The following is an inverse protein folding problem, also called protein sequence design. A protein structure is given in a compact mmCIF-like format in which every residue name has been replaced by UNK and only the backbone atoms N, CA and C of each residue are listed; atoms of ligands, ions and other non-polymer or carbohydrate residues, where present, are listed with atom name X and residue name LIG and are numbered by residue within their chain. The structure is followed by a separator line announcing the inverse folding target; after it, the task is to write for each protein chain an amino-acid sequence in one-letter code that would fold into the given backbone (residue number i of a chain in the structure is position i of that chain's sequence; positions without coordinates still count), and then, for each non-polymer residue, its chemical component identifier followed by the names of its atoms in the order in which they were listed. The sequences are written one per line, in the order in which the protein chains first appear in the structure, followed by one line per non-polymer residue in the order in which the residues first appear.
data_IF_055752942408
#
_entry.id   IF_055752942408
#
_cell.length_a   1.000
_cell.length_b   1.000
_cell.length_c   1.000
_cell.angle_alpha   90.00
_cell.angle_beta   90.00
_cell.angle_gamma   90.00
#
_symmetry.space_group_name_H-M   'P 1'
#
loop_
_entity.id
_entity.type
_entity.pdbx_description
1 polymer ?
#
# COMPACT_ATOMS: atom_id res chain seq x y z
N UNK A 1 30.64 5.77 21.24
CA UNK A 1 29.53 4.76 21.98
C UNK A 1 27.95 4.99 21.64
N UNK A 2 26.80 4.69 21.39
CA UNK A 2 26.11 5.41 21.43
C UNK A 2 24.88 4.53 22.55
N UNK A 3 25.03 5.25 23.81
CA UNK A 3 23.96 5.03 24.72
C UNK A 3 22.97 4.68 24.32
N UNK A 4 22.43 3.68 24.35
CA UNK A 4 21.00 3.04 24.41
C UNK A 4 20.09 3.69 25.37
N UNK A 5 19.16 5.12 24.81
CA UNK A 5 18.50 6.15 25.42
C UNK A 5 16.96 5.12 26.02
N UNK A 6 17.39 5.23 27.01
CA UNK A 6 16.16 3.79 27.41
C UNK A 6 15.14 5.57 27.86
N UNK A 7 14.22 5.31 27.16
CA UNK A 7 13.51 6.83 27.11
C UNK A 7 12.76 7.63 25.93
N UNK A 8 12.91 7.51 25.07
CA UNK A 8 12.64 7.79 23.63
C UNK A 8 12.14 6.90 22.56
N UNK A 9 10.96 6.83 22.84
CA UNK A 9 10.15 5.43 22.01
C UNK A 9 10.08 5.77 20.29
N UNK A 10 9.74 7.07 20.26
CA UNK A 10 10.33 7.53 18.43
C UNK A 10 11.12 8.29 18.00
N UNK A 11 12.18 8.47 19.07
CA UNK A 11 13.71 9.25 18.85
C UNK A 11 13.59 11.00 18.86
N UNK A 12 12.65 11.05 19.37
CA UNK A 12 12.36 12.86 19.75
C UNK A 12 13.46 13.29 20.13
N UNK A 13 13.72 12.72 21.22
CA UNK A 13 14.80 13.47 22.18
C UNK A 13 16.08 13.20 21.26
N UNK A 14 16.75 12.45 20.91
CA UNK A 14 17.77 12.32 20.42
C UNK A 14 17.85 12.82 18.63
N UNK A 15 16.32 13.31 18.10
CA UNK A 15 16.68 14.17 17.13
C UNK A 15 17.25 15.24 17.12
N UNK A 16 16.96 16.00 18.94
CA UNK A 16 16.96 17.39 19.35
C UNK A 16 18.43 17.71 19.40
N UNK A 17 19.34 15.64 19.70
CA UNK A 17 20.43 15.39 20.43
C UNK A 17 20.24 16.01 22.15
N UNK A 18 19.21 15.51 22.58
CA UNK A 18 18.55 16.01 24.01
C UNK A 18 18.48 14.41 24.44
N UNK A 19 19.16 14.48 26.48
CA UNK A 19 18.51 13.33 27.28
C UNK A 19 16.89 13.35 27.43
N UNK A 20 16.67 12.06 27.32
CA UNK A 20 15.04 11.90 27.69
C UNK A 20 14.71 12.74 29.05
N UNK A 21 13.65 13.17 29.33
CA UNK A 21 13.56 14.13 30.27
C UNK A 21 13.45 16.01 30.28
N UNK A 22 14.45 16.32 28.93
CA UNK A 22 15.33 17.52 29.48
C UNK A 22 13.48 18.43 29.46
N UNK A 23 13.68 19.54 30.06
CA UNK A 23 13.42 20.67 30.05
C UNK A 23 12.72 21.38 28.83
N UNK A 24 11.39 22.17 28.74
CA UNK A 24 11.22 22.85 27.73
C UNK A 24 11.65 23.75 27.07
N UNK A 25 12.60 23.98 27.84
CA UNK A 25 13.93 25.62 27.38
C UNK A 25 14.65 25.26 26.65
N UNK A 26 15.68 23.85 27.13
CA UNK A 26 16.67 23.11 26.49
C UNK A 26 16.12 22.81 25.12
N UNK A 27 14.58 22.14 24.86
CA UNK A 27 14.51 21.70 23.55
C UNK A 27 14.11 22.97 22.82
N UNK A 28 13.64 24.12 22.97
CA UNK A 28 13.57 25.10 22.65
C UNK A 28 14.59 25.82 22.07
N UNK A 29 15.53 25.77 22.98
CA UNK A 29 17.20 26.14 22.38
C UNK A 29 17.89 25.12 21.69
N UNK A 30 17.73 24.21 21.55
CA UNK A 30 18.35 22.93 20.85
C UNK A 30 17.76 22.99 19.45
N UNK A 31 16.25 23.25 19.47
CA UNK A 31 15.49 23.24 18.15
C UNK A 31 15.83 24.55 17.31
N UNK A 32 16.07 25.93 17.71
CA UNK A 32 16.51 26.97 17.09
C UNK A 32 17.89 27.05 16.49
N UNK A 33 18.99 26.38 17.38
CA UNK A 33 20.19 26.10 17.04
C UNK A 33 20.26 25.10 15.46
N UNK A 34 19.89 23.97 15.89
CA UNK A 34 19.49 22.70 14.74
C UNK A 34 19.00 23.37 13.06
N UNK A 35 17.82 24.02 13.47
CA UNK A 35 17.23 24.73 12.32
C UNK A 35 17.97 25.99 11.90
N UNK A 36 18.54 26.70 12.49
CA UNK A 36 19.61 27.79 11.60
C UNK A 36 21.06 27.08 11.05
N UNK A 37 21.24 25.57 11.59
CA UNK A 37 22.16 24.86 10.93
C UNK A 37 21.30 24.30 9.72
N UNK A 38 20.14 23.92 10.41
CA UNK A 38 19.71 23.09 8.57
C UNK A 38 18.79 23.56 7.83
N UNK A 39 18.34 24.93 8.08
CA UNK A 39 17.78 25.91 7.25
C UNK A 39 18.49 25.89 5.73
N UNK A 40 17.14 25.81 4.92
CA UNK A 40 17.23 24.99 2.91
C UNK A 40 17.90 26.86 2.55
N UNK A 41 17.78 27.74 2.81
CA UNK A 41 18.76 28.71 2.66
C UNK A 41 19.70 29.17 3.00
N UNK A 42 20.25 28.30 3.71
CA UNK A 42 21.93 28.08 4.10
C UNK A 42 23.06 26.71 4.03
N UNK A 43 21.97 25.72 3.88
CA UNK A 43 22.33 24.20 3.80
C UNK A 43 21.78 23.66 2.20
N UNK A 44 22.55 23.75 1.52
CA UNK A 44 22.48 22.74 0.21
C UNK A 44 22.47 21.33 0.00
N UNK A 45 22.50 20.53 1.22
CA UNK A 45 22.82 18.96 1.35
C UNK A 45 21.41 18.77 0.65
N UNK A 46 21.83 17.36 0.43
CA UNK A 46 20.56 16.52 -0.31
C UNK A 46 19.55 16.56 1.02
N UNK A 47 20.63 15.91 2.29
CA UNK A 47 19.81 15.28 3.54
C UNK A 47 19.33 16.48 4.53
N UNK A 48 19.52 17.87 4.42
CA UNK A 48 18.92 18.91 4.97
C UNK A 48 17.76 19.43 5.32
N UNK A 49 16.98 19.10 4.32
CA UNK A 49 15.49 18.78 4.02
C UNK A 49 14.95 17.97 4.86
N UNK A 50 15.20 16.96 4.99
CA UNK A 50 14.97 15.55 5.83
C UNK A 50 15.41 15.64 7.35
N UNK A 51 16.41 16.23 7.20
CA UNK A 51 16.72 16.21 8.72
C UNK A 51 15.96 17.84 9.29
N UNK A 52 15.76 18.52 8.56
CA UNK A 52 14.70 19.58 8.80
C UNK A 52 13.17 19.38 9.35
N UNK A 53 12.69 18.45 8.60
CA UNK A 53 11.43 18.26 9.05
C UNK A 53 11.58 16.95 9.99
N UNK A 54 12.78 16.19 10.04
CA UNK A 54 12.65 15.51 11.35
C UNK A 54 12.93 16.39 13.16
N UNK A 55 13.88 17.44 12.66
CA UNK A 55 13.83 18.51 13.74
C UNK A 55 12.28 18.88 14.05
N UNK A 56 11.67 19.44 13.48
CA UNK A 56 10.09 19.99 13.36
C UNK A 56 9.60 18.90 13.79
N UNK A 57 8.85 17.90 13.37
CA UNK A 57 8.16 16.97 14.33
C UNK A 57 8.56 16.35 15.41
N UNK A 58 9.96 16.61 15.80
CA UNK A 58 10.26 16.49 16.80
C UNK A 58 9.97 17.61 18.21
N UNK A 59 10.38 18.69 17.97
CA UNK A 59 9.78 20.24 18.38
C UNK A 59 8.41 20.49 19.00
N UNK A 60 7.54 20.06 17.40
CA UNK A 60 5.68 19.99 18.15
C UNK A 60 5.35 19.04 19.03
N UNK A 61 6.16 17.82 19.17
CA UNK A 61 5.99 17.27 20.71
C UNK A 61 6.45 17.26 21.48
N UNK A 62 7.31 17.69 22.03
CA UNK A 62 8.32 18.10 22.51
C UNK A 62 8.09 19.71 23.45
N UNK A 63 7.39 20.42 22.62
CA UNK A 63 7.97 21.26 23.16
C UNK A 63 5.98 22.36 23.65
N UNK A 64 5.43 21.27 23.38
CA UNK A 64 3.96 21.22 24.42
C UNK A 64 4.14 20.53 25.72
N UNK A 65 3.83 20.91 26.41
CA UNK A 65 3.91 19.85 27.91
C UNK A 65 2.57 18.95 28.06
N UNK A 66 1.48 18.67 27.58
CA UNK A 66 0.68 18.05 27.22
C UNK A 66 1.28 16.55 26.33
N UNK A 67 1.66 17.45 25.47
CA UNK A 67 2.06 16.21 24.31
C UNK A 67 3.12 15.63 24.62
N UNK A 68 4.47 16.19 25.04
CA UNK A 68 5.40 16.02 26.08
C UNK A 68 5.00 14.80 27.01
N UNK A 69 3.92 14.97 28.06
CA UNK A 69 3.99 14.69 29.02
C UNK A 69 3.09 12.89 28.51
N UNK A 70 2.00 12.87 27.31
CA UNK A 70 1.61 11.97 26.50
C UNK A 70 3.10 10.97 26.26
N UNK A 71 4.45 11.69 25.30
CA UNK A 71 4.56 11.19 25.08
C UNK A 71 5.59 10.10 26.17
N UNK A 72 6.20 10.84 27.37
CA UNK A 72 7.44 10.33 28.45
C UNK A 72 5.86 9.44 29.16
N UNK A 73 5.02 9.23 29.23
CA UNK A 73 3.74 8.37 29.23
C UNK A 73 4.22 6.77 28.64
N UNK A 74 3.98 7.05 27.35
CA UNK A 74 4.43 6.16 26.69
C UNK A 74 5.75 5.43 26.66
N UNK A 75 7.00 5.83 27.11
CA UNK A 75 8.21 5.39 27.43
C UNK A 75 7.91 4.28 28.40
N UNK A 76 7.30 4.45 29.60
CA UNK A 76 7.44 4.23 30.68
C UNK A 76 6.58 2.87 30.29
N UNK A 77 5.54 3.17 29.49
CA UNK A 77 4.52 1.51 29.45
C UNK A 77 5.42 0.25 28.14
N UNK A 78 6.43 0.81 27.22
CA UNK A 78 7.24 0.11 26.87
C UNK A 78 8.20 -0.33 27.41
N UNK A 79 9.23 0.21 28.49
CA UNK A 79 9.98 -0.37 28.76
C UNK A 79 9.14 -1.34 29.92
N UNK A 80 7.93 -0.94 30.67
CA UNK A 80 7.11 -2.16 31.27
C UNK A 80 7.12 -3.77 30.16
N UNK A 81 6.97 -3.40 28.93
CA UNK A 81 6.41 -4.34 28.46
C UNK A 81 7.40 -5.18 28.05
N UNK A 82 8.50 -4.74 27.46
CA UNK A 82 9.72 -5.20 27.25
C UNK A 82 10.77 -6.04 28.77
N UNK A 83 10.22 -5.32 30.07
CA UNK A 83 10.45 -6.09 31.10
C UNK A 83 10.24 -7.39 31.40
N UNK A 84 8.51 -7.32 31.24
CA UNK A 84 7.87 -8.34 31.26
C UNK A 84 7.52 -9.81 30.18
N UNK A 85 8.04 -9.31 29.18
CA UNK A 85 8.57 -10.27 27.81
C UNK A 85 10.04 -10.95 28.17
N UNK A 86 11.19 -9.97 28.48
CA UNK A 86 12.32 -10.65 29.01
C UNK A 86 11.88 -11.95 30.39
N UNK A 87 11.30 -11.60 31.11
CA UNK A 87 10.83 -12.18 32.16
C UNK A 87 10.03 -13.46 32.14
N UNK A 88 8.94 -13.41 30.98
CA UNK A 88 8.98 -14.39 30.06
C UNK A 88 9.38 -15.17 29.71
N UNK A 89 10.59 -14.72 28.57
CA UNK A 89 11.55 -15.44 27.58
C UNK A 89 12.58 -16.48 29.02
N UNK A 90 12.72 -15.96 29.73
CA UNK A 90 13.65 -16.58 31.37
C UNK A 90 13.10 -17.61 31.66
N UNK A 91 12.12 -17.64 31.68
CA UNK A 91 10.76 -18.51 32.50
C UNK A 91 10.31 -19.89 31.50
N UNK A 92 10.30 -19.35 30.71
CA UNK A 92 10.35 -20.21 29.10
C UNK A 92 11.13 -21.03 28.64
N UNK A 93 12.68 -20.47 29.02
CA UNK A 93 14.04 -21.36 28.80
C UNK A 93 14.24 -22.15 29.59
N UNK A 94 13.56 -22.31 31.36
CA UNK A 94 14.17 -22.69 32.32
C UNK A 94 13.45 -24.06 32.50
N UNK A 95 12.02 -24.00 31.71
CA UNK A 95 11.08 -24.95 31.53
C UNK A 95 11.34 -26.74 30.64
N UNK A 96 12.32 -26.32 29.85
CA UNK A 96 13.04 -27.51 28.91
C UNK A 96 14.21 -27.88 29.45
N UNK A 97 14.99 -28.16 30.63
CA UNK A 97 15.77 -28.95 31.16
C UNK A 97 15.84 -29.57 32.22
N UNK A 98 14.27 -30.14 32.52
CA UNK A 98 14.25 -30.66 33.99
C UNK A 98 13.59 -32.23 33.88
N UNK A 99 13.69 -32.73 32.61
CA UNK A 99 12.34 -33.78 32.24
C UNK A 99 12.83 -34.99 32.38
N UNK A 100 14.08 -35.50 32.27
CA UNK A 100 15.12 -36.15 31.65
C UNK A 100 16.60 -36.89 32.83
N UNK A 101 16.44 -36.71 34.13
CA UNK A 101 17.05 -37.54 35.13
C UNK A 101 16.33 -37.48 36.68
N UNK A 102 15.46 -38.89 36.06
CA UNK A 102 14.14 -39.59 37.02
C UNK A 102 14.55 -40.94 36.80
N UNK A 103 15.00 -41.47 36.45
CA UNK A 103 15.19 -42.78 35.88
C UNK A 103 16.47 -43.98 35.77
N UNK A 104 16.90 -43.54 36.83
CA UNK A 104 17.83 -45.03 37.34
C UNK A 104 18.87 -44.74 38.38
N UNK A 105 18.75 -45.04 39.57
CA UNK A 105 19.83 -45.29 40.76
C UNK A 105 18.59 -46.36 41.29
N UNK A 106 18.33 -47.47 41.84
CA UNK A 106 17.88 -48.00 42.82
C UNK A 106 18.76 -49.47 42.74
N UNK A 107 19.61 -49.58 43.41
CA UNK A 107 20.23 -51.02 44.55
C UNK A 107 21.34 -51.10 44.57
N UNK A 108 21.57 -50.26 45.60
CA UNK A 108 22.38 -51.20 46.93
C UNK A 108 22.99 -50.63 47.80
N UNK A 109 23.74 -50.97 48.91
CA UNK A 109 23.38 -51.06 50.15
C UNK A 109 24.53 -50.46 50.82
N UNK A 110 24.09 -49.28 51.96
CA UNK A 110 24.83 -48.68 53.45
C UNK A 110 26.22 -49.69 53.26
N UNK A 111 27.18 -48.81 53.42
CA UNK A 111 28.35 -48.81 54.81
C UNK A 111 28.29 -47.87 55.51
N UNK A 112 28.47 -48.35 56.31
CA UNK A 112 27.92 -47.35 57.80
C UNK A 112 29.67 -46.21 58.50
N UNK A 113 28.91 -45.70 59.37
CA UNK A 113 29.66 -44.65 60.16
C UNK A 113 31.05 -45.37 60.48
N UNK A 114 32.33 -44.20 59.78
CA UNK A 114 33.25 -43.98 60.77
C UNK A 114 33.81 -42.89 60.92
N UNK A 115 33.93 -41.51 61.32
CA UNK A 115 34.75 -40.92 62.79
C UNK A 115 35.77 -39.84 61.65
N UNK A 116 34.49 -38.83 61.51
CA UNK A 116 35.80 -37.19 61.85
C UNK A 116 37.39 -37.49 61.73
N UNK A 117 37.78 -36.66 60.89
CA UNK A 117 38.34 -36.00 61.05
C UNK A 117 38.84 -34.18 60.50
N UNK A 118 38.90 -33.42 61.08
CA UNK A 118 38.73 -31.84 61.16
C UNK A 118 39.21 -31.18 60.20
N UNK A 119 39.02 -30.69 59.49
CA UNK A 119 39.94 -29.37 58.56
C UNK A 119 39.43 -27.95 58.77
N UNK A 120 39.74 -27.27 59.00
CA UNK A 120 39.17 -26.19 59.15
C UNK A 120 39.74 -25.09 57.61
N UNK A 121 38.85 -23.67 57.36
CA UNK A 121 39.26 -23.55 55.93
C UNK A 121 40.13 -22.74 55.80
N UNK A 122 40.67 -23.35 54.79
CA UNK A 122 41.78 -23.34 53.91
C UNK A 122 41.16 -22.03 52.91
N UNK A 123 41.77 -20.66 53.05
CA UNK A 123 41.80 -19.53 51.87
C UNK A 123 42.16 -20.37 50.38
N UNK A 124 41.13 -20.94 49.71
CA UNK A 124 41.56 -20.96 48.30
C UNK A 124 40.55 -19.57 47.61
N UNK A 125 41.61 -17.95 47.61
CA UNK A 125 41.52 -17.20 46.52
C UNK A 125 41.24 -18.03 45.25
N UNK A 126 40.55 -18.15 45.01
CA UNK A 126 39.75 -18.91 43.52
C UNK A 126 40.47 -17.76 42.85
N UNK A 127 41.70 -17.82 42.11
CA UNK A 127 41.98 -16.69 41.07
C UNK A 127 40.62 -16.84 40.06
N UNK A 128 39.97 -15.42 39.76
CA UNK A 128 38.87 -15.72 38.56
C UNK A 128 39.52 -15.50 37.14
N UNK A 129 39.85 -16.71 36.90
CA UNK A 129 40.05 -16.74 35.61
C UNK A 129 39.12 -16.25 35.11
N UNK A 130 39.35 -14.93 34.44
CA UNK A 130 38.16 -15.07 33.23
C UNK A 130 38.12 -15.68 32.15
N UNK A 131 37.04 -16.54 32.85
CA UNK A 131 36.70 -17.21 31.25
C UNK A 131 36.50 -16.60 30.02
N UNK A 132 37.45 -16.54 29.31
CA UNK A 132 37.47 -15.64 28.13
C UNK A 132 35.83 -16.06 27.70
N UNK A 133 35.34 -14.83 27.72
CA UNK A 133 33.28 -14.68 27.45
C UNK A 133 33.69 -15.41 25.84
N UNK A 134 32.90 -16.48 25.69
CA UNK A 134 33.13 -16.77 24.45
C UNK A 134 31.92 -15.64 24.27
N UNK A 135 32.14 -15.10 22.39
CA UNK A 135 31.87 -14.26 22.02
C UNK A 135 30.09 -14.29 22.03
N UNK A 136 29.38 -13.34 22.17
CA UNK A 136 28.36 -13.34 22.36
C UNK A 136 27.23 -14.02 20.68
N UNK A 137 26.37 -14.96 21.29
CA UNK A 137 26.02 -15.59 20.07
C UNK A 137 25.39 -14.76 19.23
N UNK A 138 25.63 -14.77 17.88
CA UNK A 138 25.38 -13.72 16.71
C UNK A 138 23.59 -13.81 16.78
N UNK A 139 23.39 -12.95 16.04
CA UNK A 139 21.89 -12.43 15.96
C UNK A 139 21.13 -13.57 15.42
N UNK A 140 20.21 -14.56 15.53
CA UNK A 140 19.37 -15.45 14.80
C UNK A 140 18.97 -14.76 13.36
N UNK A 141 19.13 -15.17 12.42
CA UNK A 141 18.33 -15.20 11.20
C UNK A 141 17.12 -15.20 10.96
N UNK A 142 16.67 -14.55 10.42
CA UNK A 142 14.59 -14.96 11.03
C UNK A 142 14.38 -16.20 9.52
N UNK A 143 13.58 -16.92 10.01
CA UNK A 143 13.38 -17.97 9.03
C UNK A 143 11.87 -17.86 8.47
N UNK A 144 11.44 -18.20 6.97
CA UNK A 144 10.23 -18.75 6.87
C UNK A 144 9.10 -19.59 7.78
N UNK A 145 7.82 -18.92 8.18
CA UNK A 145 7.10 -20.03 9.02
C UNK A 145 6.67 -21.11 8.21
N UNK A 146 6.76 -21.02 6.88
CA UNK A 146 6.02 -22.62 5.73
C UNK A 146 7.28 -23.19 5.38
N UNK A 147 8.24 -22.90 5.01
CA UNK A 147 9.68 -23.41 4.21
C UNK A 147 10.49 -23.41 5.42
N UNK A 148 10.78 -23.27 6.57
CA UNK A 148 11.75 -23.21 7.55
C UNK A 148 13.04 -22.38 7.12
N UNK A 149 13.22 -22.39 5.67
CA UNK A 149 14.54 -21.66 5.13
C UNK A 149 14.83 -20.43 5.60
N UNK A 150 15.90 -20.21 6.04
CA UNK A 150 16.51 -18.60 6.11
C UNK A 150 16.79 -17.59 4.85
N UNK A 151 15.54 -16.89 5.16
CA UNK A 151 15.53 -15.94 4.26
C UNK A 151 16.06 -14.27 3.88
N UNK A 152 16.64 -13.64 3.25
CA UNK A 152 17.51 -12.65 3.11
C UNK A 152 16.36 -11.13 3.54
N UNK A 153 15.25 -11.43 2.71
CA UNK A 153 14.26 -10.23 2.57
C UNK A 153 12.52 -10.98 2.86
N UNK A 154 12.62 -11.32 4.53
CA UNK A 154 11.01 -12.01 4.44
C UNK A 154 10.16 -11.04 5.02
N UNK A 155 9.12 -11.18 4.55
CA UNK A 155 8.15 -9.74 4.81
C UNK A 155 6.80 -10.77 5.98
N UNK A 156 6.61 -9.93 6.99
CA UNK A 156 5.24 -10.13 7.49
C UNK A 156 4.48 -9.64 6.75
N UNK A 157 3.39 -10.79 6.08
CA UNK A 157 2.38 -11.02 5.63
C UNK A 157 0.79 -11.31 6.57
N UNK A 158 0.01 -10.72 6.51
CA UNK A 158 -1.85 -10.72 6.74
C UNK A 158 -2.62 -11.01 5.32
N UNK A 159 -3.16 -11.85 5.08
CA UNK A 159 -3.42 -12.67 4.89
C UNK A 159 -5.43 -12.88 4.44
N UNK A 160 -6.44 -11.91 4.50
CA UNK A 160 -7.81 -11.84 5.34
C UNK A 160 -8.50 -13.00 4.58
N UNK A 161 -9.11 -13.99 5.35
CA UNK A 161 -9.97 -14.84 5.01
C UNK A 161 -11.55 -14.66 5.26
N UNK A 162 -12.18 -14.84 4.61
CA UNK A 162 -13.93 -14.33 4.67
C UNK A 162 -14.66 -15.84 4.60
N UNK A 163 -15.50 -16.18 5.56
CA UNK A 163 -16.33 -17.08 5.18
C UNK A 163 -18.20 -16.81 5.55
N UNK A 164 -18.60 -16.85 4.35
CA UNK A 164 -20.03 -16.71 4.84
C UNK A 164 -20.94 -17.69 5.53
N UNK A 165 -21.69 -16.96 6.25
CA UNK A 165 -22.51 -17.87 6.90
C UNK A 165 -24.12 -17.35 6.94
N UNK A 166 -24.90 -17.78 6.15
CA UNK A 166 -25.88 -17.40 5.30
C UNK A 166 -26.58 -15.77 5.63
N UNK A 167 -26.91 -15.66 7.14
CA UNK A 167 -26.85 -14.12 7.52
C UNK A 167 -25.83 -13.04 8.22
N UNK A 168 -24.34 -13.78 7.89
CA UNK A 168 -23.44 -13.16 8.80
C UNK A 168 -22.37 -13.71 8.01
N UNK A 169 -21.34 -12.50 7.91
CA UNK A 169 -20.03 -12.91 7.40
C UNK A 169 -18.74 -13.30 8.77
N UNK A 170 -17.85 -14.50 8.93
CA UNK A 170 -17.03 -14.68 9.70
C UNK A 170 -15.68 -13.48 8.75
N UNK A 171 -14.80 -13.06 9.66
CA UNK A 171 -13.43 -12.73 9.15
C UNK A 171 -12.51 -13.22 9.54
N UNK A 172 -11.24 -14.03 9.59
CA UNK A 172 -10.20 -14.47 9.69
C UNK A 172 -9.36 -13.75 9.19
N UNK A 173 -8.43 -14.23 9.55
CA UNK A 173 -6.40 -14.36 8.80
C UNK A 173 -6.08 -15.38 8.80
N UNK A 174 -5.00 -15.36 7.67
CA UNK A 174 -3.66 -16.24 8.24
C UNK A 174 -2.45 -15.10 8.01
N UNK A 175 -2.05 -14.78 9.17
CA UNK A 175 -0.56 -14.49 9.49
C UNK A 175 0.88 -14.77 9.36
N UNK A 176 1.92 -14.67 9.14
CA UNK A 176 3.11 -14.92 9.04
C UNK A 176 4.26 -14.06 8.24
N UNK A 177 5.27 -14.94 8.92
CA UNK A 177 6.67 -14.51 8.01
C UNK A 177 7.05 -15.41 6.79
N UNK A 178 6.73 -14.71 5.65
CA UNK A 178 6.84 -15.62 4.81
C UNK A 178 8.31 -15.15 3.68
N UNK A 179 9.00 -15.90 3.58
CA UNK A 179 9.85 -15.88 1.85
C UNK A 179 8.77 -15.05 0.53
N UNK A 180 8.89 -14.69 -0.26
CA UNK A 180 8.05 -14.51 -1.30
C UNK A 180 7.25 -15.39 -2.11
N UNK A 181 8.07 -16.53 -2.17
CA UNK A 181 7.63 -17.73 -2.76
C UNK A 181 6.48 -18.79 -1.77
N UNK A 182 6.58 -18.48 -0.89
CA UNK A 182 5.97 -19.56 0.04
C UNK A 182 4.78 -17.87 0.61
N UNK A 183 4.84 -16.62 0.61
CA UNK A 183 3.48 -15.64 0.24
C UNK A 183 2.72 -15.79 -0.90
N UNK A 184 3.76 -16.47 -2.00
CA UNK A 184 2.52 -16.53 -3.19
C UNK A 184 1.70 -17.85 -3.34
N UNK A 185 2.30 -18.69 -2.87
CA UNK A 185 1.51 -20.12 -2.88
C UNK A 185 0.37 -19.98 -1.64
N UNK A 186 0.84 -19.17 -0.28
CA UNK A 186 -0.58 -19.48 0.88
C UNK A 186 -1.14 -18.31 -0.06
N UNK A 187 -1.46 -17.00 -0.34
CA UNK A 187 -2.13 -16.19 -0.86
C UNK A 187 -3.01 -16.93 -2.09
N UNK A 188 -2.19 -17.84 -2.78
CA UNK A 188 -3.02 -19.09 -3.80
C UNK A 188 -4.52 -19.07 -3.05
N UNK A 189 -3.80 -20.56 -1.59
CA UNK A 189 -4.57 -21.40 -0.96
C UNK A 189 -5.75 -20.36 -0.20
N UNK A 190 -5.30 -18.89 0.15
CA UNK A 190 -6.19 -18.27 0.59
C UNK A 190 -7.41 -17.57 -0.60
N UNK A 191 -6.78 -17.38 -1.62
CA UNK A 191 -7.96 -17.48 -2.44
C UNK A 191 -8.76 -18.19 -2.94
N UNK A 192 -8.39 -19.39 -2.79
CA UNK A 192 -9.13 -20.58 -3.22
C UNK A 192 -9.99 -20.59 -2.00
N UNK A 193 -10.00 -20.79 -0.51
CA UNK A 193 -10.34 -21.01 0.32
C UNK A 193 -11.62 -19.50 0.27
N UNK A 194 -11.36 -18.13 0.04
CA UNK A 194 -12.54 -17.25 -0.24
C UNK A 194 -13.53 -17.44 -1.47
N UNK A 195 -12.59 -17.79 -2.45
CA UNK A 195 -13.72 -18.43 -4.06
C UNK A 195 -14.44 -19.55 -3.08
N UNK A 196 -14.45 -20.55 -1.92
CA UNK A 196 -15.56 -21.67 -2.09
C UNK A 196 -15.75 -21.44 -0.58
N UNK A 197 -15.78 -20.35 -0.11
CA UNK A 197 -16.14 -20.29 1.15
C UNK A 197 -16.84 -18.73 1.45
N UNK A 198 -16.68 -17.98 0.76
CA UNK A 198 -17.05 -16.12 1.11
C UNK A 198 -18.07 -15.77 0.72
N UNK A 199 -18.88 -16.61 -0.20
CA UNK A 199 -19.87 -15.61 -0.82
C UNK A 199 -21.61 -16.26 -0.43
N UNK A 200 -21.18 -16.64 0.76
CA UNK A 200 -22.62 -17.45 1.49
C UNK A 200 -23.03 -16.84 2.62
N UNK A 201 -22.76 -15.76 2.32
CA UNK A 201 -23.49 -14.28 3.30
C UNK A 201 -23.58 -12.98 2.65
N UNK A 202 -25.48 -12.63 2.55
CA UNK A 202 -25.44 -11.54 2.20
C UNK A 202 -24.52 -10.02 1.75
N UNK A 203 -23.51 -10.02 2.84
CA UNK A 203 -22.68 -9.59 2.53
C UNK A 203 -21.08 -9.71 1.88
N UNK A 204 -21.54 -11.34 1.62
CA UNK A 204 -20.24 -12.29 1.26
C UNK A 204 -19.37 -11.73 0.20
N UNK A 205 -20.45 -11.42 -1.33
CA UNK A 205 -19.49 -10.97 -2.05
C UNK A 205 -19.02 -10.15 -2.04
N UNK A 206 -18.81 -8.48 -1.72
CA UNK A 206 -18.15 -7.79 -1.46
C UNK A 206 -17.13 -8.00 -0.53
N UNK A 207 -17.12 -8.48 0.54
CA UNK A 207 -16.08 -8.96 1.15
C UNK A 207 -15.22 -10.24 0.39
N UNK A 208 -15.44 -10.58 0.18
CA UNK A 208 -15.10 -11.36 -0.71
C UNK A 208 -14.22 -11.56 -1.56
N UNK A 209 -14.78 -10.27 -2.96
CA UNK A 209 -14.11 -9.48 -3.59
C UNK A 209 -12.97 -8.54 -3.17
N UNK A 210 -13.42 -7.85 -1.91
CA UNK A 210 -11.64 -7.13 -1.18
C UNK A 210 -10.81 -8.03 -0.92
N UNK A 211 -11.35 -8.90 -0.10
CA UNK A 211 -10.19 -10.24 0.47
C UNK A 211 -9.37 -10.58 -0.86
N UNK A 212 -10.07 -10.97 -1.91
CA UNK A 212 -9.35 -11.49 -2.83
C UNK A 212 -8.50 -10.75 -3.67
N UNK A 213 -8.80 -9.37 -3.68
CA UNK A 213 -7.87 -8.09 -4.35
C UNK A 213 -6.91 -7.57 -3.31
N UNK A 214 -6.88 -7.91 -1.81
CA UNK A 214 -6.41 -7.79 -1.22
C UNK A 214 -4.97 -8.55 -1.21
N UNK A 215 -5.21 -10.04 -1.20
CA UNK A 215 -4.28 -11.15 -0.90
C UNK A 215 -4.00 -11.39 -2.47
N UNK A 216 -4.35 -10.53 -4.04
CA UNK A 216 -3.75 -10.17 -4.98
C UNK A 216 -2.82 -9.49 -4.94
N UNK A 217 -2.64 -8.52 -4.58
CA UNK A 217 -1.36 -7.46 -4.05
C UNK A 217 -0.49 -8.61 -3.56
N UNK A 218 -0.69 -9.09 -2.95
CA UNK A 218 0.58 -9.98 -1.89
C UNK A 218 0.18 -9.51 -0.34
N UNK A 219 -0.76 -9.31 0.14
CA UNK A 219 -1.61 -9.67 1.67
C UNK A 219 -1.30 -7.98 1.48
N UNK A 220 -2.03 -7.29 3.12
CA UNK A 220 -1.42 -6.68 3.70
C UNK A 220 0.06 -6.79 4.39
N UNK A 221 0.90 -5.89 4.54
CA UNK A 221 1.71 -6.02 4.86
C UNK A 221 1.87 -4.43 5.94
N UNK A 222 1.90 -5.01 7.34
CA UNK A 222 2.12 -4.49 8.52
C UNK A 222 3.25 -3.30 8.58
N UNK A 223 3.39 -1.96 8.77
CA UNK A 223 4.48 -1.84 8.65
C UNK A 223 5.44 -1.60 9.63
N UNK A 224 5.10 -1.31 11.04
CA UNK A 224 5.68 -1.55 12.27
C UNK A 224 6.41 -3.00 12.32
N UNK A 225 5.21 -4.11 11.80
CA UNK A 225 6.35 -5.50 12.34
C UNK A 225 7.19 -5.77 11.39
N UNK A 226 6.86 -4.83 9.76
CA UNK A 226 7.98 -5.75 8.69
C UNK A 226 9.49 -4.60 8.68
N UNK A 227 8.75 -3.26 9.44
CA UNK A 227 10.28 -2.83 9.83
C UNK A 227 11.01 -3.27 10.94
N UNK A 228 10.42 -3.80 12.18
CA UNK A 228 11.19 -4.52 12.73
C UNK A 228 11.82 -5.65 12.70
N UNK A 229 11.13 -6.57 11.73
CA UNK A 229 11.26 -8.09 10.96
C UNK A 229 13.20 -7.84 10.30
N UNK A 230 13.01 -6.87 9.50
CA UNK A 230 14.16 -6.37 8.32
C UNK A 230 15.00 -5.47 8.88
N UNK A 231 14.88 -4.40 10.14
CA UNK A 231 15.92 -4.25 10.87
C UNK A 231 16.64 -5.01 12.13
N UNK A 232 15.79 -6.45 12.36
CA UNK A 232 16.47 -7.51 13.12
C UNK A 232 17.21 -8.17 11.69
N UNK A 233 17.15 -8.73 10.68
CA UNK A 233 17.84 -9.09 10.02
C UNK A 233 19.17 -8.03 9.45
N UNK A 234 18.83 -7.19 8.99
CA UNK A 234 20.09 -6.16 8.88
C UNK A 234 21.14 -6.14 10.10
N UNK A 235 20.42 -5.95 11.24
CA UNK A 235 21.64 -6.14 12.29
C UNK A 235 22.20 -7.47 12.50
N UNK A 236 21.24 -8.77 12.07
CA UNK A 236 22.15 -10.24 12.06
C UNK A 236 23.04 -10.16 10.71
N UNK A 237 22.69 -9.53 9.47
CA UNK A 237 23.81 -9.35 8.62
C UNK A 237 25.32 -9.03 9.12
N UNK A 238 24.88 -7.62 9.59
CA UNK A 238 26.36 -6.65 10.26
C UNK A 238 26.93 -7.59 11.21
N UNK A 239 26.22 -8.21 11.83
CA UNK A 239 26.93 -9.05 13.15
C UNK A 239 27.79 -10.21 12.23
N UNK A 240 27.25 -10.58 11.26
CA UNK A 240 28.27 -11.52 9.69
C UNK A 240 29.42 -11.08 9.22
N UNK A 241 29.59 -9.71 9.40
CA UNK A 241 30.15 -8.94 8.71
C UNK A 241 30.06 -8.90 7.22
N UNK A 242 28.39 -9.54 6.74
CA UNK A 242 28.05 -8.96 5.96
C UNK A 242 27.15 -7.72 4.92
N UNK A 243 27.81 -6.40 4.89
CA UNK A 243 27.88 -5.00 4.92
C UNK A 243 26.21 -4.94 3.83
N UNK A 244 26.90 -5.33 2.62
CA UNK A 244 26.07 -5.34 1.68
C UNK A 244 24.79 -5.56 1.64
N UNK A 245 24.43 -7.03 2.46
CA UNK A 245 23.28 -7.46 2.61
C UNK A 245 22.33 -6.28 3.80
N UNK A 246 23.26 -6.09 4.86
CA UNK A 246 22.87 -5.49 5.83
C UNK A 246 22.18 -3.90 5.63
N UNK A 247 23.19 -3.14 4.81
CA UNK A 247 22.68 -2.09 3.79
C UNK A 247 21.63 -2.24 2.85
N UNK A 248 21.27 -3.19 2.20
CA UNK A 248 20.20 -3.31 0.92
C UNK A 248 18.59 -3.76 2.28
N UNK A 249 19.09 -4.57 3.14
CA UNK A 249 17.53 -4.89 4.05
C UNK A 249 17.52 -3.44 5.02
N UNK A 250 18.24 -2.66 5.39
CA UNK A 250 18.38 -1.52 6.33
C UNK A 250 17.54 -0.38 5.43
N UNK A 251 17.93 -0.32 4.11
CA UNK A 251 17.16 0.75 3.38
C UNK A 251 16.05 0.12 2.99
N UNK A 252 15.67 -1.47 2.50
CA UNK A 252 14.46 -1.53 2.35
C UNK A 252 13.27 -1.56 4.04
N UNK A 253 14.05 -1.54 5.36
CA UNK A 253 12.79 -1.22 6.38
C UNK A 253 12.99 0.10 6.46
N UNK A 254 13.45 1.28 6.20
CA UNK A 254 13.02 2.63 5.52
C UNK A 254 11.83 2.59 5.20
N UNK A 255 11.74 2.01 4.16
CA UNK A 255 10.06 2.22 3.92
C UNK A 255 9.33 1.58 4.23
N UNK A 256 9.18 1.10 5.67
CA UNK A 256 8.37 0.41 6.30
C UNK A 256 8.33 1.09 7.68
N UNK A 257 9.12 2.18 7.86
CA UNK A 257 9.69 3.16 9.05
C UNK A 257 8.13 4.17 8.65
N UNK A 258 7.17 4.42 10.11
CA UNK A 258 6.45 5.11 10.41
C UNK A 258 6.65 6.37 11.53
N UNK A 259 8.13 6.71 11.66
CA UNK A 259 8.52 7.20 12.69
C UNK A 259 9.40 7.32 11.90
N UNK A 260 9.95 8.99 12.07
CA UNK A 260 11.30 9.69 12.16
C UNK A 260 12.66 8.94 12.98
N UNK A 261 12.49 8.73 14.19
CA UNK A 261 13.26 7.87 15.25
C UNK A 261 13.73 5.95 13.95
N UNK A 262 12.42 5.76 13.26
CA UNK A 262 12.62 4.81 12.96
C UNK A 262 13.43 4.75 11.49
N UNK A 263 13.19 6.06 10.92
CA UNK A 263 13.79 6.19 9.56
C UNK A 263 15.55 6.16 9.88
N UNK A 264 15.95 7.55 10.73
CA UNK A 264 17.05 7.58 11.61
C UNK A 264 17.82 6.18 12.17
N UNK A 265 17.17 5.27 12.64
CA UNK A 265 17.39 3.63 12.83
C UNK A 265 18.12 3.07 11.65
N UNK A 266 17.27 2.92 10.72
CA UNK A 266 17.52 2.36 9.56
C UNK A 266 18.70 2.98 8.73
N UNK A 267 18.47 4.26 8.96
CA UNK A 267 19.78 4.79 7.85
C UNK A 267 21.40 5.34 9.10
N UNK A 268 21.15 5.11 10.39
CA UNK A 268 22.40 4.89 10.92
C UNK A 268 22.81 3.33 11.30
N UNK A 269 22.25 2.34 10.84
CA UNK A 269 23.08 1.54 10.55
C UNK A 269 23.58 1.09 9.13
N UNK A 270 23.64 2.33 8.23
CA UNK A 270 23.87 2.28 7.22
C UNK A 270 25.20 3.31 7.25
N UNK A 271 26.28 2.60 7.67
CA UNK A 271 27.38 3.74 7.01
C UNK A 271 27.61 4.62 5.75
N UNK A 272 28.02 5.80 5.93
CA UNK A 272 28.14 6.48 4.92
C UNK A 272 29.51 5.99 4.12
N UNK A 273 29.36 5.02 3.77
CA UNK A 273 30.31 4.48 2.94
C UNK A 273 29.61 4.20 1.06
N UNK A 274 30.24 5.55 0.52
CA UNK A 274 30.22 5.75 -1.11
C UNK A 274 31.09 4.77 -1.59
N UNK A 275 31.78 3.77 -1.05
CA UNK A 275 32.26 3.02 -2.06
C UNK A 275 32.59 1.42 -2.41
N UNK A 276 30.48 1.10 -2.21
CA UNK A 276 30.70 0.37 -3.29
C UNK A 276 29.10 0.91 -3.53
N UNK A 277 28.56 0.83 -4.96
CA UNK A 277 27.35 1.02 -4.92
C UNK A 277 27.12 -0.42 -4.78
N UNK A 278 26.92 -0.99 -3.73
CA UNK A 278 25.80 -2.19 -3.32
C UNK A 278 25.25 -2.63 -4.58
N UNK A 279 25.65 -3.84 -5.09
CA UNK A 279 24.92 -3.85 -6.37
C UNK A 279 22.65 -4.56 -6.20
N UNK A 280 22.66 -3.52 -6.17
CA UNK A 280 21.09 -2.92 -5.65
C UNK A 280 20.26 -4.71 -5.85
N UNK A 281 20.04 -5.22 -4.58
CA UNK A 281 19.44 -6.78 -4.38
C UNK A 281 18.52 -6.41 -5.22
N UNK A 282 18.13 -7.19 -6.23
CA UNK A 282 16.47 -7.44 -6.24
C UNK A 282 15.52 -7.45 -5.96
N UNK A 283 14.41 -6.61 -5.45
CA UNK A 283 13.47 -6.63 -4.72
C UNK A 283 12.27 -7.60 -5.09
N UNK A 284 12.83 -8.85 -4.22
CA UNK A 284 11.59 -10.01 -4.59
C UNK A 284 10.13 -10.02 -4.03
N UNK A 285 9.89 -8.42 -3.87
CA UNK A 285 8.50 -8.78 -3.96
C UNK A 285 7.63 -7.46 -4.74
N UNK A 286 8.79 -6.78 -5.48
CA UNK A 286 9.07 -6.00 -6.39
C UNK A 286 7.80 -6.90 -7.75
N UNK A 287 6.86 -6.03 -7.63
CA UNK A 287 5.93 -6.78 -9.25
C UNK A 287 4.88 -7.68 -8.42
N UNK A 288 3.91 -8.02 -9.64
CA UNK A 288 2.66 -8.72 -9.49
C UNK A 288 3.06 -10.20 -9.55
N UNK A 289 2.06 -10.70 -8.32
CA UNK A 289 2.72 -12.00 -7.95
C UNK A 289 2.64 -13.16 -9.15
N UNK A 290 3.53 -13.62 -9.26
CA UNK A 290 2.89 -14.86 -10.53
C UNK A 290 2.00 -15.46 -11.25
N UNK A 291 0.64 -15.48 -9.60
CA UNK A 291 -0.09 -16.36 -9.74
C UNK A 291 -1.28 -15.20 -9.96
N UNK A 292 -1.54 -14.20 -9.86
CA UNK A 292 -2.39 -12.85 -9.92
C UNK A 292 -3.48 -13.02 -10.87
N UNK A 293 -2.88 -13.70 -12.38
CA UNK A 293 -4.00 -13.60 -13.22
C UNK A 293 -4.66 -14.92 -12.94
N UNK A 294 -4.25 -16.00 -12.28
CA UNK A 294 -4.96 -17.42 -11.63
C UNK A 294 -5.85 -16.85 -10.45
N UNK A 295 -5.51 -16.23 -9.31
CA UNK A 295 -6.38 -15.51 -8.59
C UNK A 295 -7.52 -15.18 -8.78
N UNK A 296 -7.44 -14.12 -10.04
CA UNK A 296 -9.12 -13.38 -10.60
C UNK A 296 -9.32 -13.98 -12.03
N UNK A 297 -9.00 -15.38 -12.18
CA UNK A 297 -9.50 -15.60 -13.05
C UNK A 297 -11.12 -16.25 -13.54
N UNK A 298 -11.29 -16.71 -12.31
CA UNK A 298 -12.94 -16.43 -11.65
C UNK A 298 -13.92 -15.56 -11.88
N UNK A 299 -13.25 -14.35 -11.82
CA UNK A 299 -13.76 -12.83 -12.01
C UNK A 299 -13.52 -12.62 -13.60
N UNK A 300 -12.43 -12.97 -14.30
CA UNK A 300 -12.46 -12.61 -15.65
C UNK A 300 -13.43 -13.57 -16.52
N UNK A 301 -12.90 -15.35 -16.19
CA UNK A 301 -14.85 -15.86 -16.90
C UNK A 301 -15.84 -15.59 -16.76
N UNK A 302 -16.61 -14.77 -15.38
CA UNK A 302 -17.43 -14.67 -15.32
C UNK A 302 -17.83 -12.74 -16.04
N UNK A 303 -17.08 -12.13 -16.30
CA UNK A 303 -17.26 -11.17 -16.56
C UNK A 303 -17.13 -11.73 -18.69
N UNK A 304 -16.41 -12.44 -18.86
CA UNK A 304 -16.72 -13.01 -20.36
C UNK A 304 -18.13 -13.59 -20.24
N UNK A 305 -18.86 -14.38 -19.29
CA UNK A 305 -19.82 -15.59 -19.85
C UNK A 305 -21.02 -14.00 -19.80
N UNK A 306 -21.16 -13.18 -19.09
CA UNK A 306 -22.22 -11.85 -18.80
C UNK A 306 -21.95 -11.22 -20.05
N UNK A 307 -20.43 -11.29 -20.70
CA UNK A 307 -20.30 -10.47 -22.42
C UNK A 307 -21.14 -11.43 -22.91
N UNK A 308 -20.95 -12.39 -23.53
CA UNK A 308 -21.12 -13.40 -24.44
C UNK A 308 -22.66 -13.39 -23.93
N UNK A 309 -23.22 -13.85 -22.94
CA UNK A 309 -24.88 -13.61 -22.57
C UNK A 309 -25.16 -11.97 -22.73
N UNK A 310 -25.06 -11.31 -22.83
CA UNK A 310 -25.56 -10.36 -23.44
C UNK A 310 -24.81 -9.82 -25.40
N UNK A 311 -24.03 -10.31 -25.42
CA UNK A 311 -23.67 -9.73 -26.88
C UNK A 311 -24.93 -11.24 -27.46
N UNK A 312 -25.37 -11.92 -26.92
CA UNK A 312 -26.46 -13.38 -27.57
C UNK A 312 -27.60 -12.87 -27.57
N UNK A 313 -28.11 -11.87 -26.69
CA UNK A 313 -29.00 -11.57 -26.06
C UNK A 313 -29.63 -10.17 -27.15
N UNK A 314 -28.84 -9.74 -27.15
CA UNK A 314 -28.85 -8.49 -28.30
C UNK A 314 -29.10 -8.80 -29.66
N UNK A 315 -28.25 -9.76 -29.92
CA UNK A 315 -27.88 -10.43 -31.63
C UNK A 315 -29.41 -11.57 -31.49
N UNK A 316 -30.22 -11.83 -30.17
CA UNK A 316 -31.66 -12.70 -30.46
C UNK A 316 -32.77 -11.51 -30.61
N UNK A 317 -32.67 -10.75 -30.06
CA UNK A 317 -33.55 -9.56 -30.62
C UNK A 317 -34.07 -9.40 -31.97
N UNK A 318 -34.34 -10.22 -32.52
CA UNK A 318 -35.23 -9.81 -33.74
C UNK A 318 -36.37 -8.59 -33.55
N UNK A 319 -35.55 -7.30 -33.83
CA UNK A 319 -36.58 -6.21 -34.50
C UNK A 319 -38.07 -6.99 -35.27
N UNK A 320 -39.07 -6.85 -34.72
CA UNK A 320 -40.33 -7.04 -35.34
C UNK A 320 -40.32 -6.69 -36.57
N UNK A 321 -40.39 -7.27 -37.57
CA UNK A 321 -40.48 -6.80 -38.75
C UNK A 321 -42.03 -6.64 -39.45
N UNK A 322 -42.23 -5.13 -39.28
CA UNK A 322 -43.76 -5.15 -39.79
C UNK A 322 -43.73 -5.23 -40.18
N UNK A 323 -44.27 -6.24 -41.44
CA UNK A 323 -45.29 -6.43 -42.69
C UNK A 323 -46.06 -5.42 -43.13
N UNK A 324 -45.46 -5.37 -44.70
CA UNK A 324 -46.75 -3.79 -44.80
C UNK A 324 -48.05 -5.05 -44.83
N UNK A 325 -49.42 -4.47 -44.24
CA UNK A 325 -50.52 -4.71 -44.50
C UNK A 325 -50.77 -4.40 -46.15
N UNK A 326 -50.92 -4.65 -47.24
CA UNK A 326 -51.63 -4.70 -48.35
C UNK A 326 -52.84 -4.70 -48.53
N UNK A 327 -53.07 -3.53 -47.57
CA UNK A 327 -54.63 -2.88 -48.28
C UNK A 327 -54.80 -1.36 -48.44
N UNK A 328 -55.24 -1.16 -49.51
CA UNK A 328 -55.29 0.35 -50.16
C UNK A 328 -57.11 0.78 -50.12
N UNK A 329 -57.10 1.54 -49.54
CA UNK A 329 -57.88 2.56 -50.21
C UNK A 329 -57.29 4.61 -49.74
N UNK A 330 -56.73 4.87 -50.66
CA UNK A 330 -57.11 6.03 -51.67
C UNK A 330 -57.44 7.47 -50.99
N UNK A 331 -56.33 8.30 -51.18
CA UNK A 331 -56.15 9.62 -50.86
C UNK A 331 -56.25 10.36 -49.18
N UNK A 332 -55.22 10.72 -49.03
CA UNK A 332 -54.52 12.10 -48.34
C UNK A 332 -52.95 12.14 -48.71
N UNK A 333 -52.73 13.31 -49.17
CA UNK A 333 -51.75 14.36 -49.28
C UNK A 333 -50.42 13.80 -48.32
N UNK A 334 -49.63 14.09 -49.70
CA UNK A 334 -47.45 13.68 -49.42
C UNK A 334 -47.43 14.87 -48.46
N UNK A 335 -46.21 14.05 -47.00
CA UNK A 335 -45.55 14.54 -46.46
C UNK A 335 -45.42 15.80 -46.20
N UNK A 336 -44.32 15.71 -44.86
CA UNK A 336 -43.22 16.34 -44.32
C UNK A 336 -42.81 15.75 -43.12
N UNK A 337 -41.95 15.72 -42.64
CA UNK A 337 -41.24 15.53 -41.31
C UNK A 337 -40.42 16.86 -40.94
N UNK A 338 -41.41 17.12 -40.29
CA UNK A 338 -41.08 18.55 -39.66
C UNK A 338 -39.56 18.60 -39.20
N UNK A 339 -39.08 20.06 -39.43
CA UNK A 339 -37.23 20.50 -39.40
C UNK A 339 -37.62 20.62 -37.39
N UNK A 340 -36.63 20.11 -37.14
CA UNK A 340 -35.85 20.77 -35.62
C UNK A 340 -34.63 21.66 -36.10
N UNK A 341 -35.05 23.16 -35.55
CA UNK A 341 -34.36 24.18 -36.26
C UNK A 341 -33.32 24.55 -35.85
N UNK A 342 -32.26 24.60 -36.10
CA UNK A 342 -30.51 24.67 -36.09
C UNK A 342 -30.62 26.14 -35.73
N UNK A 343 -30.14 26.08 -34.67
CA UNK A 343 -29.38 27.76 -34.20
C UNK A 343 -28.32 28.06 -34.64
N UNK A 344 -27.89 29.18 -35.32
CA UNK A 344 -26.49 29.91 -35.36
C UNK A 344 -26.12 30.95 -33.77
N UNK A 345 -25.06 30.21 -33.57
CA UNK A 345 -24.41 30.56 -32.44
C UNK A 345 -24.60 29.75 -31.34
N UNK A 346 -25.10 27.99 -31.48
CA UNK A 346 -25.37 26.79 -31.23
C UNK A 346 -24.33 25.79 -31.01
N UNK A 347 -24.38 24.95 -30.11
CA UNK A 347 -22.84 23.89 -30.37
C UNK A 347 -23.88 22.35 -30.62
N UNK A 348 -23.51 21.91 -31.49
CA UNK A 348 -24.17 20.52 -32.50
C UNK A 348 -23.04 19.72 -32.28
N UNK A 349 -23.86 18.09 -32.65
CA UNK A 349 -23.26 16.80 -32.70
C UNK A 349 -23.34 16.46 -33.95
N UNK A 350 -22.54 16.05 -34.71
CA UNK A 350 -22.60 14.98 -36.03
C UNK A 350 -22.65 13.72 -35.79
N UNK A 351 -24.22 13.63 -36.96
CA UNK A 351 -24.62 12.24 -36.68
C UNK A 351 -23.93 11.41 -38.04
N UNK A 352 -23.18 12.04 -38.48
CA UNK A 352 -22.63 11.18 -40.05
C UNK A 352 -20.78 10.69 -39.76
N UNK A 353 -21.21 9.71 -40.03
CA UNK A 353 -19.47 9.47 -40.33
C UNK A 353 -18.91 9.75 -41.30
N UNK A 354 -17.31 10.21 -41.53
CA UNK A 354 -17.06 10.53 -42.70
C UNK A 354 -17.51 11.90 -43.26
N UNK A 355 -18.36 12.83 -42.62
CA UNK A 355 -18.90 14.30 -42.84
C UNK A 355 -17.94 15.14 -43.10
N UNK A 356 -17.82 15.19 -44.91
CA UNK A 356 -16.89 16.76 -45.60
C UNK A 356 -17.36 17.73 -45.40
N UNK A 357 -16.09 18.37 -44.59
CA UNK A 357 -16.06 20.05 -44.76
C UNK A 357 -15.61 20.29 -45.99
N UNK A 358 -16.60 21.58 -46.22
CA UNK A 358 -16.81 22.25 -47.50
C UNK A 358 -16.12 23.67 -47.52
N UNK A 359 -15.74 24.33 -48.40
CA UNK A 359 -15.52 25.56 -48.38
C UNK A 359 -16.10 26.53 -49.16
N UNK A 360 -17.88 25.98 -49.51
CA UNK A 360 -18.72 26.76 -49.84
C UNK A 360 -19.41 26.07 -49.76
N UNK A 361 -21.30 26.66 -49.51
CA UNK A 361 -22.29 26.06 -49.16
C UNK A 361 -22.71 25.15 -50.76
N UNK A 362 -22.80 23.63 -50.68
CA UNK A 362 -23.20 22.57 -51.98
C UNK A 362 -22.02 21.71 -52.06
N UNK A 363 -22.83 21.14 -52.81
CA UNK A 363 -21.62 19.59 -53.39
C UNK A 363 -20.35 19.63 -54.76
N UNK A 364 -20.41 21.16 -55.21
CA UNK A 364 -19.73 21.37 -55.71
C UNK A 364 -18.23 21.95 -55.61
N UNK A 365 -18.07 22.36 -53.73
CA UNK A 365 -17.22 23.22 -53.40
C UNK A 365 -15.85 21.76 -53.13
N UNK A 366 -14.52 22.30 -53.09
CA UNK A 366 -14.00 21.71 -53.09
C UNK A 366 -13.89 21.28 -51.02
N UNK A 367 -13.79 20.03 -51.01
CA UNK A 367 -13.43 19.45 -49.65
C UNK A 367 -12.11 19.84 -48.83
N UNK A 368 -12.30 20.69 -47.93
CA UNK A 368 -11.26 21.41 -47.10
C UNK A 368 -10.81 20.31 -45.64
N UNK A 369 -11.67 19.27 -45.34
CA UNK A 369 -12.04 17.98 -44.43
C UNK A 369 -13.15 16.64 -44.34
N UNK A 370 -12.74 16.24 -43.16
CA UNK A 370 -13.82 15.38 -42.58
C UNK A 370 -14.19 15.45 -41.46
N UNK A 371 -15.00 15.01 -40.56
CA UNK A 371 -15.38 15.17 -39.76
C UNK A 371 -15.71 13.44 -39.15
N UNK A 372 -15.72 12.79 -37.83
CA UNK A 372 -16.42 11.61 -37.98
C UNK A 372 -17.81 12.12 -36.90
N UNK A 373 -18.37 10.45 -36.67
CA UNK A 373 -19.96 10.69 -36.57
C UNK A 373 -19.57 11.20 -34.47
N UNK A 374 -20.29 12.00 -33.90
CA UNK A 374 -20.18 12.76 -32.58
C UNK A 374 -19.40 13.49 -32.36
N UNK A 375 -18.70 14.23 -33.39
CA UNK A 375 -17.95 15.34 -33.49
C UNK A 375 -18.37 16.57 -33.37
N UNK A 376 -18.11 17.22 -32.11
CA UNK A 376 -18.80 18.54 -31.78
C UNK A 376 -18.18 20.22 -32.22
N UNK A 377 -19.91 20.34 -32.75
CA UNK A 377 -19.37 21.60 -33.57
C UNK A 377 -19.95 22.71 -33.28
N UNK A 378 -19.44 23.67 -33.27
CA UNK A 378 -20.14 25.16 -33.60
C UNK A 378 -20.75 26.07 -34.81
N UNK A 379 -21.58 25.96 -34.73
CA UNK A 379 -22.72 26.37 -35.96
C UNK A 379 -22.43 27.92 -35.93
N UNK A 380 -21.86 28.59 -37.02
CA UNK A 380 -21.58 30.56 -36.67
C UNK A 380 -23.09 30.89 -37.76
N UNK A 381 -22.97 30.28 -38.57
CA UNK A 381 -24.32 30.55 -40.46
C UNK A 381 -24.66 29.69 -40.54
N UNK A 382 -26.01 30.14 -40.88
CA UNK A 382 -26.67 29.08 -41.96
C UNK A 382 -27.06 29.90 -42.86
N UNK A 383 -27.08 28.75 -44.19
CA UNK A 383 -27.13 29.37 -45.37
C UNK A 383 -28.40 29.75 -45.65
N UNK A 384 -29.05 31.11 -46.73
CA UNK A 384 -30.22 31.37 -46.95
C UNK A 384 -31.34 30.33 -47.33
N UNK A 385 -30.82 29.30 -47.44
CA UNK A 385 -31.71 27.84 -48.34
C UNK A 385 -32.01 27.25 -46.85
N UNK A 386 -31.27 27.37 -45.51
CA UNK A 386 -31.13 26.41 -44.33
C UNK A 386 -31.00 25.01 -43.95
N UNK A 387 -30.41 24.60 -45.61
CA UNK A 387 -29.69 23.60 -46.42
C UNK A 387 -28.19 23.42 -45.71
N UNK A 388 -27.06 24.16 -45.55
CA UNK A 388 -25.72 23.99 -44.81
C UNK A 388 -26.12 25.12 -44.34
N UNK A 389 -25.15 24.91 -43.10
CA UNK A 389 -24.38 25.01 -41.81
C UNK A 389 -22.83 25.39 -41.99
N UNK A 390 -22.50 26.54 -41.60
CA UNK A 390 -21.31 26.80 -41.40
C UNK A 390 -20.73 26.96 -40.07
N UNK A 391 -19.55 26.07 -39.97
CA UNK A 391 -19.23 25.60 -38.27
C UNK A 391 -17.44 25.98 -38.55
N UNK A 392 -17.30 25.87 -36.99
CA UNK A 392 -16.35 25.95 -36.19
C UNK A 392 -15.54 24.45 -35.59
N UNK A 393 -14.67 23.74 -35.46
CA UNK A 393 -14.64 22.39 -34.60
C UNK A 393 -14.00 23.14 -33.90
N UNK A 394 -13.07 22.65 -32.49
CA UNK A 394 -12.26 23.10 -31.64
C UNK A 394 -10.96 22.84 -31.79
N UNK A 395 -10.68 22.10 -32.92
CA UNK A 395 -9.50 21.91 -33.62
C UNK A 395 -9.18 23.25 -34.56
N UNK A 396 -9.90 24.39 -34.75
CA UNK A 396 -9.76 25.58 -35.89
C UNK A 396 -10.31 25.42 -37.40
N UNK A 397 -10.44 23.99 -37.30
CA UNK A 397 -10.86 23.56 -39.03
C UNK A 397 -12.42 24.70 -39.22
N UNK A 398 -12.74 25.03 -40.16
CA UNK A 398 -13.78 25.90 -40.16
C UNK A 398 -14.68 25.34 -42.11
N UNK A 399 -15.76 25.66 -41.99
CA UNK A 399 -16.04 25.44 -43.21
C UNK A 399 -17.84 25.07 -43.36
N UNK A 400 -18.49 24.34 -44.47
CA UNK A 400 -19.69 23.85 -44.47
C UNK A 400 -20.17 22.36 -44.48
N UNK A 401 -21.11 22.19 -43.70
CA UNK A 401 -21.68 21.12 -43.54
C UNK A 401 -23.16 21.30 -43.86
N UNK A 402 -23.57 20.12 -44.55
CA UNK A 402 -25.39 20.17 -44.88
C UNK A 402 -26.34 19.85 -43.17
N UNK A 403 -26.70 20.86 -42.94
CA UNK A 403 -27.55 20.97 -41.75
C UNK A 403 -28.17 19.88 -41.35
N UNK A 404 -28.53 19.21 -41.88
CA UNK A 404 -29.61 17.84 -41.80
C UNK A 404 -29.09 16.99 -40.99
N UNK A 405 -27.33 16.90 -40.87
CA UNK A 405 -26.53 16.04 -40.03
C UNK A 405 -26.00 16.78 -38.76
N UNK A 406 -26.47 17.55 -38.30
CA UNK A 406 -26.20 18.58 -36.95
C UNK A 406 -27.26 18.34 -36.24
N UNK A 407 -27.15 17.97 -34.99
CA UNK A 407 -28.11 17.38 -33.61
C UNK A 407 -27.48 18.84 -32.93
N UNK A 408 -28.69 19.67 -32.24
CA UNK A 408 -28.08 20.91 -30.99
C UNK A 408 -27.75 19.57 -30.19
N UNK A 409 -26.92 20.08 -28.83
CA UNK A 409 -26.51 19.89 -28.10
C UNK A 409 -26.90 21.12 -26.84
N UNK A 410 -28.23 20.02 -26.12
CA UNK A 410 -28.79 21.20 -24.86
C UNK A 410 -27.77 20.81 -23.75
N UNK A 411 -27.09 21.70 -23.02
CA UNK A 411 -26.30 21.64 -22.22
C UNK A 411 -27.30 22.17 -21.08
N UNK A 412 -27.29 21.07 -19.78
CA UNK A 412 -27.74 21.26 -18.86
C UNK A 412 -27.38 22.53 -17.60
N UNK A 413 -27.97 23.61 -17.43
CA UNK A 413 -27.74 24.30 -16.62
C UNK A 413 -27.44 24.62 -15.31
N UNK A 414 -25.99 24.29 -14.96
CA UNK A 414 -26.27 23.91 -13.46
C UNK A 414 -26.28 24.86 -12.75
N UNK A 415 -27.09 24.75 -11.41
CA UNK A 415 -28.00 25.68 -10.63
C UNK A 415 -27.06 25.97 -10.05
N UNK A 416 -26.31 27.55 -10.02
CA UNK A 416 -25.54 27.61 -9.23
C UNK A 416 -26.04 28.05 -7.81
N UNK A 417 -25.59 26.96 -6.50
CA UNK A 417 -25.61 26.75 -5.46
C UNK A 417 -25.38 28.04 -5.06
N UNK A 418 -25.79 28.92 -4.55
CA UNK A 418 -26.02 29.91 -3.40
C UNK A 418 -25.72 29.57 -2.18
N UNK A 419 -24.19 29.90 -2.00
CA UNK A 419 -23.95 29.41 -0.38
C UNK A 419 -24.50 30.35 0.38
N UNK A 420 -26.05 30.21 0.66
CA UNK A 420 -25.61 31.78 2.37
C UNK A 420 -25.61 31.16 3.37
N UNK A 421 -24.44 31.60 3.79
CA UNK A 421 -23.70 32.06 5.23
C UNK A 421 -24.73 32.43 5.67
N UNK A 422 -25.21 31.62 7.08
CA UNK A 422 -25.78 32.25 8.01
C UNK A 422 -24.79 32.39 9.28
N UNK A 423 -24.47 33.27 9.47
CA UNK A 423 -23.86 34.04 10.98
C UNK A 423 -24.50 33.76 12.19
#
# INVERSE_FOLDING_TARGET
MAAKLTGDPKGYYRVLGLDPGSDGAAVKTAFRQLAMALHPDRNNSPDAHEKFHAITAAYEILSNPEKKAQYDALSRSTDTAEKQQTQYKRQASAGTGARDKQKSERTDPRPSANQARQEKPQDQRRKRTWSTSSPPPLLPLSTCDRCGRVAAQPRYVIFPLVRGMLARSLHSSIEGLYCRRCADITGLQVSIRNWLLGWWSLSGPVDTIHALWVTARGGILPADRNYRTLMHQARAFLARQDRDMAYNIARQARQFATTVGQQYMADSLVPASPQSAARQLKNRWSGVGAFRLLQLSPLYLAGAATAVISWNTVRDAELPLVRPDQDKPRNTDSASPSSSSLKAGGLHETMAAGLAIRSGPGTSFQKTGELAAGAMVLVTEIDTGGNWARIITPEGMSGYVPSRFLNPVHIPRQQRETTTQRE
#
